data_IF_144800956979
#
_entry.id   IF_144800956979
#
_cell.length_a   1.000
_cell.length_b   1.000
_cell.length_c   1.000
_cell.angle_alpha   90.00
_cell.angle_beta   90.00
_cell.angle_gamma   90.00
#
_symmetry.space_group_name_H-M   'P 1'
#
loop_
_entity.id
_entity.type
_entity.pdbx_description
1 polymer ?
#
# COMPACT_ATOMS: atom_id res chain seq x y z
N UNK A 1 29.39 15.51 8.72
CA UNK A 1 30.61 14.99 7.39
C UNK A 1 29.61 13.84 6.51
N UNK A 2 29.06 13.32 6.69
CA UNK A 2 27.94 12.62 5.57
C UNK A 2 26.38 13.35 5.64
N UNK A 3 26.63 14.30 5.17
CA UNK A 3 25.08 15.00 4.78
C UNK A 3 24.93 15.78 3.88
N UNK A 4 25.77 15.13 2.60
CA UNK A 4 25.21 15.28 1.05
C UNK A 4 24.64 14.20 0.75
N UNK A 5 23.11 14.46 0.89
CA UNK A 5 22.30 13.22 0.51
C UNK A 5 22.01 13.38 -1.37
N UNK A 6 23.08 12.63 -2.08
CA UNK A 6 22.97 12.52 -3.54
C UNK A 6 21.31 12.45 -4.22
N UNK A 7 20.61 12.72 -4.01
CA UNK A 7 19.36 12.50 -4.86
C UNK A 7 19.02 11.68 -5.70
N UNK A 8 20.26 11.27 -6.50
CA UNK A 8 20.50 10.65 -7.86
C UNK A 8 20.92 8.99 -7.33
N UNK A 9 21.69 8.94 -5.98
CA UNK A 9 22.15 7.99 -5.60
C UNK A 9 21.08 6.79 -4.76
N UNK A 10 20.38 7.40 -4.15
CA UNK A 10 19.04 7.03 -3.95
C UNK A 10 18.25 6.75 -4.59
N UNK A 11 18.12 7.04 -5.48
CA UNK A 11 17.21 6.68 -6.41
C UNK A 11 17.53 5.55 -7.08
N UNK A 12 18.80 5.28 -8.00
CA UNK A 12 20.14 4.33 -8.31
C UNK A 12 19.66 2.86 -7.43
N UNK A 13 19.86 3.38 -6.37
CA UNK A 13 20.05 2.59 -5.31
C UNK A 13 18.37 1.77 -4.94
N UNK A 14 17.51 2.59 -5.03
CA UNK A 14 15.91 1.49 -4.75
C UNK A 14 15.49 0.98 -6.18
N UNK A 15 15.64 1.56 -7.20
CA UNK A 15 15.95 0.97 -8.38
C UNK A 15 16.46 -0.51 -8.49
N UNK A 16 17.66 -0.65 -8.08
CA UNK A 16 18.47 -1.96 -7.76
C UNK A 16 17.95 -2.58 -7.25
N UNK A 17 17.22 -2.13 -5.45
CA UNK A 17 16.74 -2.90 -4.35
C UNK A 17 15.70 -3.12 -4.98
N UNK A 18 14.63 -2.70 -5.98
CA UNK A 18 13.41 -3.50 -6.48
C UNK A 18 14.24 -4.74 -7.50
N UNK A 19 15.34 -4.14 -8.35
CA UNK A 19 15.56 -5.22 -9.09
C UNK A 19 15.92 -6.73 -8.32
N UNK A 20 16.85 -6.34 -7.67
CA UNK A 20 17.45 -7.54 -6.17
C UNK A 20 16.62 -8.07 -5.38
N UNK A 21 15.09 -7.73 -5.23
CA UNK A 21 14.15 -8.14 -4.69
C UNK A 21 13.35 -9.25 -5.79
N UNK A 22 13.30 -8.94 -6.86
CA UNK A 22 12.33 -9.23 -7.86
C UNK A 22 13.23 -10.75 -8.54
N UNK A 23 14.47 -10.49 -8.79
CA UNK A 23 15.10 -11.61 -9.16
C UNK A 23 15.49 -12.67 -8.40
N UNK A 24 15.40 -12.27 -6.98
CA UNK A 24 15.32 -13.43 -5.97
C UNK A 24 14.56 -13.70 -5.67
N UNK A 25 13.23 -13.23 -5.98
CA UNK A 25 12.11 -13.66 -6.16
C UNK A 25 11.46 -15.26 -6.98
N UNK A 26 12.04 -14.43 -7.99
CA UNK A 26 12.03 -15.35 -9.36
C UNK A 26 12.96 -17.01 -9.10
N UNK A 27 14.08 -16.65 -8.86
CA UNK A 27 14.84 -18.04 -8.28
C UNK A 27 14.00 -18.56 -7.43
N UNK A 28 13.43 -18.14 -6.22
CA UNK A 28 12.72 -18.89 -5.04
C UNK A 28 11.58 -19.36 -5.54
N UNK A 29 11.00 -18.83 -6.63
CA UNK A 29 9.55 -19.30 -7.51
C UNK A 29 10.14 -20.25 -8.52
N UNK A 30 11.21 -20.67 -8.52
CA UNK A 30 11.99 -21.85 -9.53
C UNK A 30 11.30 -21.03 -10.79
N UNK A 31 11.09 -20.21 -11.19
CA UNK A 31 10.49 -19.24 -12.34
C UNK A 31 12.10 -18.98 -13.62
N UNK A 32 13.09 -18.91 -12.56
CA UNK A 32 14.44 -18.68 -13.07
C UNK A 32 15.18 -19.67 -12.72
N UNK A 33 16.00 -20.46 -13.52
CA UNK A 33 16.78 -21.50 -13.10
C UNK A 33 18.36 -20.71 -13.41
N UNK A 34 19.04 -21.39 -11.99
CA UNK A 34 20.80 -20.74 -12.40
C UNK A 34 21.11 -22.30 -12.62
N UNK A 35 22.31 -21.73 -13.33
CA UNK A 35 23.13 -23.24 -13.75
C UNK A 35 24.12 -24.01 -12.33
N UNK A 36 23.99 -25.26 -12.14
CA UNK A 36 24.84 -25.70 -11.10
C UNK A 36 26.18 -25.52 -11.31
N UNK A 37 26.46 -24.99 -12.52
CA UNK A 37 27.65 -24.74 -12.65
C UNK A 37 28.60 -23.19 -12.34
N UNK A 38 27.23 -22.74 -11.77
CA UNK A 38 27.59 -20.95 -11.91
C UNK A 38 28.46 -21.10 -10.14
N UNK A 39 29.24 -20.13 -10.19
CA UNK A 39 30.52 -20.26 -8.76
C UNK A 39 29.49 -19.41 -7.50
N UNK A 40 29.68 -20.30 -6.59
CA UNK A 40 28.85 -20.52 -5.29
C UNK A 40 27.45 -20.07 -5.38
N UNK A 41 26.80 -20.07 -6.41
CA UNK A 41 25.28 -19.55 -6.61
C UNK A 41 24.65 -20.90 -6.70
N UNK A 42 24.96 -21.71 -8.38
CA UNK A 42 25.04 -23.03 -8.48
C UNK A 42 24.54 -23.94 -7.11
N UNK A 43 25.16 -24.18 -6.26
CA UNK A 43 25.23 -24.74 -5.21
C UNK A 43 23.95 -24.92 -4.10
N UNK A 44 23.78 -23.36 -4.25
CA UNK A 44 22.74 -22.90 -2.88
C UNK A 44 22.17 -21.83 -3.59
N UNK A 45 20.95 -21.99 -4.80
CA UNK A 45 20.39 -21.14 -5.37
C UNK A 45 19.86 -20.42 -4.28
N UNK A 46 18.94 -21.41 -4.04
CA UNK A 46 17.98 -20.72 -2.68
C UNK A 46 18.04 -19.57 -1.75
N UNK A 47 19.38 -20.36 -1.05
CA UNK A 47 20.44 -19.52 -0.02
C UNK A 47 20.14 -18.01 -0.70
N UNK A 48 21.31 -18.15 -1.81
CA UNK A 48 21.20 -16.89 -2.48
C UNK A 48 20.43 -15.95 -2.95
N UNK A 49 19.09 -16.71 -3.43
CA UNK A 49 17.85 -15.54 -3.62
C UNK A 49 17.44 -15.10 -2.00
N UNK A 50 17.39 -15.89 -1.37
CA UNK A 50 17.12 -14.98 0.26
C UNK A 50 18.08 -13.81 0.95
N UNK A 51 18.99 -13.65 0.31
CA UNK A 51 20.32 -13.04 0.70
C UNK A 51 19.88 -11.78 -0.15
N UNK A 52 19.95 -12.12 -1.44
CA UNK A 52 19.42 -11.04 -2.54
C UNK A 52 18.12 -10.22 -2.41
N UNK A 53 16.93 -11.14 -1.76
CA UNK A 53 15.77 -10.49 -1.11
C UNK A 53 16.02 -9.42 0.13
N UNK A 54 17.06 -10.27 0.73
CA UNK A 54 16.66 -9.22 2.17
C UNK A 54 17.87 -8.55 2.07
N UNK A 55 19.05 -8.34 1.11
CA UNK A 55 19.72 -7.48 1.17
C UNK A 55 19.03 -5.75 0.37
N UNK A 56 18.32 -6.26 -0.81
CA UNK A 56 17.04 -5.73 -1.22
C UNK A 56 16.33 -4.97 -0.26
N UNK A 57 15.11 -5.49 0.47
CA UNK A 57 14.86 -4.92 1.64
C UNK A 57 15.33 -4.26 2.30
N UNK A 58 16.61 -4.29 3.06
CA UNK A 58 17.34 -3.50 3.53
C UNK A 58 17.62 -2.30 3.31
N UNK A 59 18.19 -2.27 2.00
CA UNK A 59 18.09 -0.94 0.70
C UNK A 59 17.37 -0.18 0.71
N UNK A 60 15.97 -0.99 0.35
CA UNK A 60 14.65 -0.36 -0.12
C UNK A 60 14.23 0.41 1.16
N UNK A 61 14.10 -0.16 2.38
CA UNK A 61 13.93 0.51 3.69
C UNK A 61 14.99 2.10 4.31
N UNK A 62 16.45 2.02 3.62
CA UNK A 62 17.58 2.43 4.04
C UNK A 62 17.00 4.05 3.24
N UNK A 63 16.79 3.65 1.79
CA UNK A 63 16.40 4.56 1.00
C UNK A 63 14.62 5.39 1.34
N UNK A 64 13.81 4.64 1.42
CA UNK A 64 12.72 5.18 2.20
C UNK A 64 12.90 5.68 3.49
N UNK A 65 13.53 5.43 4.29
CA UNK A 65 13.56 6.26 5.95
C UNK A 65 13.31 8.08 5.94
N UNK A 66 14.04 8.25 5.01
CA UNK A 66 14.26 9.63 4.70
C UNK A 66 12.61 10.42 4.50
N UNK A 67 11.84 9.51 3.55
CA UNK A 67 11.02 9.76 3.89
C UNK A 67 9.47 9.46 4.50
N UNK A 68 9.94 8.49 5.17
CA UNK A 68 8.95 7.67 6.07
C UNK A 68 9.40 9.25 7.77
N UNK A 69 10.08 9.27 8.07
CA UNK A 69 10.84 10.39 8.85
C UNK A 69 9.85 11.45 9.31
N UNK A 70 9.47 11.86 8.05
CA UNK A 70 8.90 13.87 7.82
C UNK A 70 7.37 13.12 7.87
N UNK A 71 6.62 12.46 7.28
CA UNK A 71 5.77 11.83 7.25
C UNK A 71 5.02 11.35 8.71
N UNK A 72 6.04 10.48 9.33
CA UNK A 72 5.39 10.21 10.79
C UNK A 72 5.36 11.37 11.76
N UNK A 73 6.00 12.32 11.40
CA UNK A 73 6.50 13.75 12.77
C UNK A 73 5.10 14.41 11.82
N UNK A 74 4.58 14.49 10.12
CA UNK A 74 3.63 15.38 9.67
C UNK A 74 2.06 14.52 10.34
N UNK A 75 2.17 13.66 10.32
CA UNK A 75 1.29 12.64 10.63
C UNK A 75 0.84 12.92 12.64
N UNK A 76 1.84 13.47 13.14
CA UNK A 76 1.79 13.63 14.63
C UNK A 76 1.36 14.79 15.03
N UNK A 77 1.15 15.87 13.87
CA UNK A 77 0.91 17.39 13.54
C UNK A 77 -0.52 17.27 13.15
N UNK A 78 -1.27 16.22 12.75
CA UNK A 78 -2.80 15.99 11.72
C UNK A 78 -3.08 16.27 13.53
N UNK A 79 -3.71 17.05 13.96
CA UNK A 79 -4.60 17.18 15.38
C UNK A 79 -6.49 16.16 15.00
N UNK A 80 -5.70 15.23 15.47
CA UNK A 80 -6.63 14.15 15.31
C UNK A 80 -8.28 14.92 15.50
N UNK A 81 -9.17 14.79 15.00
CA UNK A 81 -10.21 15.19 14.98
C UNK A 81 -10.86 15.16 16.62
N UNK A 82 -11.57 15.79 16.72
CA UNK A 82 -11.96 15.59 18.60
C UNK A 82 -13.19 14.55 18.60
N UNK A 83 -12.94 13.50 19.11
CA UNK A 83 -13.91 12.46 19.58
C UNK A 83 -15.33 12.48 19.33
N UNK A 84 -15.41 14.11 20.05
CA UNK A 84 -16.47 14.43 20.01
C UNK A 84 -17.28 15.06 18.26
N UNK A 85 -16.32 15.70 17.90
CA UNK A 85 -16.43 16.05 16.55
C UNK A 85 -17.04 14.91 15.70
N UNK A 86 -16.09 13.83 15.80
CA UNK A 86 -16.13 12.64 14.96
C UNK A 86 -17.37 12.01 15.18
N UNK A 87 -17.55 11.67 16.18
CA UNK A 87 -19.70 11.17 16.68
C UNK A 87 -20.17 11.64 16.03
N UNK A 88 -20.22 13.32 16.57
CA UNK A 88 -21.08 14.14 15.53
C UNK A 88 -21.36 14.09 14.28
N UNK A 89 -20.43 14.21 13.17
CA UNK A 89 -20.78 13.56 12.14
C UNK A 89 -20.92 12.46 11.70
N UNK A 90 -20.25 11.73 12.61
CA UNK A 90 -20.88 10.04 12.18
C UNK A 90 -22.39 9.87 12.22
N UNK A 91 -22.95 10.89 13.23
CA UNK A 91 -24.25 10.42 13.32
C UNK A 91 -25.50 11.38 12.13
N UNK A 92 -24.82 12.91 11.58
CA UNK A 92 -24.97 13.46 10.57
C UNK A 92 -24.92 12.54 9.56
N UNK A 93 -24.07 11.73 9.32
CA UNK A 93 -23.60 11.00 8.17
C UNK A 93 -25.03 10.13 7.66
N UNK A 94 -25.03 9.20 9.33
CA UNK A 94 -26.01 8.42 9.52
C UNK A 94 -27.76 8.84 9.52
N UNK A 95 -28.00 9.86 10.01
CA UNK A 95 -29.42 10.56 9.49
C UNK A 95 -29.36 11.06 7.79
N UNK A 96 -28.65 11.24 7.32
CA UNK A 96 -28.83 11.91 6.00
C UNK A 96 -28.97 10.38 5.27
N UNK A 97 -28.22 9.12 5.13
CA UNK A 97 -28.11 7.88 4.90
C UNK A 97 -29.56 7.36 4.94
N UNK A 98 -30.68 7.31 6.38
CA UNK A 98 -31.58 7.35 6.32
C UNK A 98 -32.50 7.59 5.85
N UNK A 99 -32.62 9.34 5.81
CA UNK A 99 -33.36 10.20 5.00
C UNK A 99 -33.53 9.51 3.16
N UNK A 100 -32.20 9.01 3.04
CA UNK A 100 -32.18 9.01 1.43
C UNK A 100 -32.94 7.73 1.57
N UNK A 101 -32.59 6.45 2.52
CA UNK A 101 -33.85 5.34 1.94
C UNK A 101 -34.68 6.00 2.47
N UNK A 102 -35.25 6.51 3.34
CA UNK A 102 -37.07 7.05 3.84
C UNK A 102 -37.81 7.39 2.12
N UNK A 103 -36.77 8.16 1.37
CA UNK A 103 -36.75 8.87 0.27
C UNK A 103 -37.23 7.77 -0.93
N UNK A 104 -36.08 7.02 -1.02
CA UNK A 104 -36.54 5.41 -1.99
C UNK A 104 -37.52 4.86 -1.83
N UNK A 105 -37.43 4.84 0.18
CA UNK A 105 -39.08 3.37 0.00
C UNK A 105 -40.16 4.25 0.04
N UNK A 106 -40.46 5.64 -0.22
CA UNK A 106 -41.47 6.58 -1.07
C UNK A 106 -41.64 6.46 -2.32
N UNK A 107 -40.53 6.81 -2.81
CA UNK A 107 -40.33 6.61 -4.25
C UNK A 107 -40.88 5.17 -5.36
N UNK A 108 -40.55 3.95 -3.97
CA UNK A 108 -40.45 2.53 -4.61
C UNK A 108 -41.94 2.58 -4.76
N UNK A 109 -42.60 3.01 -3.51
CA UNK A 109 -44.11 2.94 -3.11
C UNK A 109 -45.61 3.52 -4.34
N UNK A 110 -44.70 4.56 -4.08
CA UNK A 110 -45.14 5.84 -5.31
C UNK A 110 -45.31 5.28 -6.66
N UNK A 111 -44.12 4.80 -7.10
CA UNK A 111 -44.18 4.49 -8.42
C UNK A 111 -44.62 2.87 -8.95
N UNK A 112 -44.62 2.41 -7.83
CA UNK A 112 -44.97 0.50 -7.39
C UNK A 112 -46.55 0.63 -7.48
N UNK A 113 -47.17 1.60 -6.98
CA UNK A 113 -48.98 1.97 -6.92
C UNK A 113 -48.85 2.59 -7.97
N UNK A 114 -48.63 3.32 -8.69
CA UNK A 114 -48.63 3.93 -10.34
C UNK A 114 -48.54 2.81 -10.99
N UNK A 115 -47.21 2.02 -11.15
CA UNK A 115 -47.60 1.17 -12.32
C UNK A 115 -48.39 0.10 -11.90
N UNK A 116 -49.08 -0.34 -11.13
CA UNK A 116 -50.19 -1.16 -10.64
C UNK A 116 -51.76 -0.59 -10.89
N UNK A 117 -51.61 0.28 -11.23
CA UNK A 117 -52.89 0.77 -11.28
C UNK A 117 -52.97 1.63 -13.30
N UNK A 118 -51.72 1.58 -13.78
CA UNK A 118 -51.65 1.63 -15.21
C UNK A 118 -51.64 0.37 -16.05
N UNK A 119 -51.20 -0.56 -15.66
CA UNK A 119 -51.19 -2.29 -16.35
C UNK A 119 -52.68 -3.09 -15.66
#
# INVERSE_FOLDING_TARGET
FLSKEYKYENLILAILAIFAIVLGALIVAEILQVSPDFFLIGGFPKVFAWILISLGVVSLLLVLWPFYRPSLVELRHVTGSKRSEFISNVVVVLIFVLFLVGVFILYDLGIGAFIKWVS
#
